data_IF_160071799383
#
_entry.id   IF_160071799383
#
_cell.length_a   1.000
_cell.length_b   1.000
_cell.length_c   1.000
_cell.angle_alpha   90.00
_cell.angle_beta   90.00
_cell.angle_gamma   90.00
#
_symmetry.space_group_name_H-M   'P 1'
#
loop_
_entity.id
_entity.type
_entity.pdbx_description
1 polymer ?
#
# COMPACT_ATOMS: atom_id res chain seq x y z
N UNK A 1 -12.60 -1.48 3.22
CA UNK A 1 -10.86 -1.40 2.40
C UNK A 1 -9.80 -0.58 3.07
N UNK A 2 -10.47 0.26 2.54
CA UNK A 2 -8.83 1.60 2.95
C UNK A 2 -8.66 1.17 4.42
N UNK A 3 -9.55 0.70 5.96
CA UNK A 3 -9.46 0.63 7.25
C UNK A 3 -8.35 -0.46 7.31
N UNK A 4 -8.78 -1.76 6.35
CA UNK A 4 -8.15 -2.95 6.99
C UNK A 4 -6.40 -2.32 6.13
N UNK A 5 -6.55 -1.63 4.76
CA UNK A 5 -5.38 -1.43 4.09
C UNK A 5 -4.13 -0.67 5.97
N UNK A 6 -4.92 0.41 6.26
CA UNK A 6 -4.10 0.82 7.07
C UNK A 6 -4.15 0.53 8.33
N UNK A 7 -4.97 -0.59 8.86
CA UNK A 7 -4.88 -1.19 10.08
C UNK A 7 -2.90 -2.73 9.41
N UNK A 8 -3.06 -3.01 8.53
CA UNK A 8 -2.23 -3.72 8.50
C UNK A 8 -1.42 -3.30 8.36
N UNK A 9 -1.15 -1.67 7.78
CA UNK A 9 0.52 -1.16 8.13
C UNK A 9 0.61 -0.48 9.37
N UNK A 10 -0.71 -0.23 10.06
CA UNK A 10 0.03 0.02 11.42
C UNK A 10 0.10 -1.12 12.27
N UNK A 11 -0.14 -2.19 12.06
CA UNK A 11 0.14 -3.65 12.68
C UNK A 11 1.50 -3.43 11.84
N UNK A 12 2.65 -3.53 10.69
CA UNK A 12 3.40 -3.76 10.27
C UNK A 12 4.28 -2.23 10.99
N UNK A 13 4.13 -1.48 11.30
CA UNK A 13 4.85 -0.11 12.04
C UNK A 13 4.73 -0.90 13.51
N UNK A 14 3.85 -1.37 13.92
CA UNK A 14 4.39 -1.76 15.25
C UNK A 14 5.17 -2.86 15.44
N UNK A 15 4.84 -3.93 14.68
CA UNK A 15 6.04 -4.84 15.06
C UNK A 15 7.47 -4.54 14.18
N UNK A 16 7.55 -3.32 13.53
CA UNK A 16 9.11 -2.63 13.09
C UNK A 16 9.50 -2.00 14.69
N UNK A 17 8.23 -1.09 15.27
CA UNK A 17 9.13 -0.92 16.50
C UNK A 17 9.38 -1.55 17.73
N UNK A 18 8.74 -2.83 17.33
CA UNK A 18 9.17 -4.05 18.70
C UNK A 18 10.75 -4.35 18.25
N UNK A 19 10.69 -4.47 16.70
CA UNK A 19 12.20 -5.09 16.28
C UNK A 19 13.36 -4.05 16.93
N UNK A 20 13.18 -2.81 16.43
CA UNK A 20 13.86 -1.96 17.29
C UNK A 20 14.03 -1.52 18.72
N UNK A 21 13.18 -2.11 19.33
CA UNK A 21 13.47 -2.18 21.03
C UNK A 21 13.93 -3.09 20.96
N UNK A 22 14.07 -4.41 20.44
CA UNK A 22 14.76 -5.96 20.90
C UNK A 22 15.97 -5.52 21.78
N UNK A 23 16.21 -5.74 23.33
CA UNK A 23 17.71 -5.62 23.55
C UNK A 23 18.09 -7.08 23.81
N UNK A 24 19.04 -7.56 23.14
CA UNK A 24 19.29 -8.93 23.29
C UNK A 24 20.37 -9.04 24.84
N UNK A 25 19.91 -8.53 25.84
CA UNK A 25 20.13 -8.72 26.98
C UNK A 25 19.87 -10.65 27.62
N UNK A 26 21.01 -11.31 27.45
CA UNK A 26 21.06 -13.00 28.59
C UNK A 26 19.84 -13.21 28.54
N UNK A 27 18.76 -13.15 28.32
CA UNK A 27 17.59 -14.12 28.75
C UNK A 27 17.27 -14.06 27.19
N UNK A 28 17.18 -15.27 26.69
CA UNK A 28 16.42 -15.50 25.39
C UNK A 28 15.22 -15.07 24.52
N UNK A 29 15.33 -13.95 23.73
CA UNK A 29 14.35 -13.24 23.25
C UNK A 29 13.60 -14.76 22.54
N UNK A 30 12.26 -14.72 22.20
CA UNK A 30 12.04 -15.99 21.49
C UNK A 30 11.72 -15.71 20.17
N UNK A 31 13.13 -15.86 19.85
CA UNK A 31 12.66 -15.68 17.92
C UNK A 31 12.35 -16.52 17.35
N UNK A 32 12.00 -17.62 17.89
CA UNK A 32 10.89 -18.58 17.52
C UNK A 32 9.49 -17.49 17.48
N UNK A 33 9.24 -17.07 18.62
CA UNK A 33 8.03 -16.32 18.48
C UNK A 33 7.87 -15.05 17.38
N UNK A 34 8.91 -14.53 17.40
CA UNK A 34 9.21 -13.62 16.67
C UNK A 34 8.89 -13.47 14.73
N UNK A 35 9.90 -14.78 14.76
CA UNK A 35 9.37 -15.35 13.33
C UNK A 35 7.72 -16.06 13.00
N UNK A 36 7.60 -16.45 13.85
CA UNK A 36 5.68 -17.47 14.38
C UNK A 36 5.09 -15.83 13.90
N UNK A 37 5.21 -14.70 14.64
CA UNK A 37 4.35 -13.23 14.37
C UNK A 37 4.66 -13.04 13.00
N UNK A 38 5.67 -12.86 12.86
CA UNK A 38 6.51 -12.03 11.31
C UNK A 38 5.28 -13.32 10.18
N UNK A 39 5.55 -14.70 10.30
CA UNK A 39 4.84 -15.08 9.24
C UNK A 39 3.53 -15.36 9.34
N UNK A 40 3.05 -15.14 10.20
CA UNK A 40 1.46 -14.79 11.12
C UNK A 40 0.67 -13.32 9.80
N UNK A 41 1.97 -12.12 9.89
CA UNK A 41 1.70 -10.72 9.23
C UNK A 41 1.83 -11.04 7.36
N UNK A 42 2.80 -11.68 7.47
CA UNK A 42 3.23 -12.06 6.29
C UNK A 42 1.87 -12.81 5.26
N UNK A 43 1.37 -13.99 6.02
CA UNK A 43 -0.19 -14.57 5.55
C UNK A 43 -0.96 -13.49 5.66
N UNK A 44 -0.99 -12.83 6.68
CA UNK A 44 -2.47 -12.10 6.40
C UNK A 44 -2.28 -10.85 5.51
N UNK A 45 -1.05 -10.62 4.66
CA UNK A 45 -1.08 -9.51 4.04
C UNK A 45 -0.82 -9.97 2.85
N UNK A 46 -0.60 -11.47 2.41
CA UNK A 46 -1.18 -12.04 1.13
C UNK A 46 -2.21 -12.07 1.17
N UNK A 47 -3.32 -12.67 2.14
CA UNK A 47 -4.77 -12.61 1.83
C UNK A 47 -5.47 -11.38 1.87
N UNK A 48 -4.74 -10.40 2.39
CA UNK A 48 -5.00 -8.90 1.98
C UNK A 48 -5.00 -8.70 0.43
N UNK A 49 -3.73 -8.78 0.13
CA UNK A 49 -3.78 -8.86 -1.47
C UNK A 49 -4.37 -9.35 -2.31
N UNK A 50 -4.74 -10.94 -2.03
CA UNK A 50 -5.41 -11.63 -2.46
C UNK A 50 -7.29 -10.89 -2.90
N UNK A 51 -7.69 -11.44 -2.16
CA UNK A 51 -8.52 -10.28 -1.56
C UNK A 51 -9.05 -9.23 -2.13
N UNK A 52 -8.01 -8.25 -1.75
CA UNK A 52 -9.01 -7.16 -2.19
C UNK A 52 -7.76 -6.19 -3.78
N UNK A 53 -7.03 -7.35 -4.23
CA UNK A 53 -6.59 -7.01 -5.98
C UNK A 53 -7.65 -7.00 -6.88
N UNK A 54 -9.27 -7.41 -6.68
CA UNK A 54 -10.04 -7.41 -7.59
C UNK A 54 -10.69 -6.46 -7.29
N UNK A 55 -11.55 -6.15 -6.07
CA UNK A 55 -12.83 -5.29 -5.60
C UNK A 55 -11.49 -4.04 -6.06
N UNK A 56 -10.63 -3.76 -5.67
CA UNK A 56 -9.79 -2.44 -5.70
C UNK A 56 -10.00 -1.96 -7.35
N UNK A 57 -9.37 -3.03 -8.37
CA UNK A 57 -9.69 -3.14 -9.67
C UNK A 57 -10.65 -2.36 -10.07
N UNK A 58 -11.82 -3.11 -9.74
CA UNK A 58 -13.01 -2.44 -10.09
C UNK A 58 -13.49 -1.21 -9.24
N UNK A 59 -13.35 -0.72 -7.84
CA UNK A 59 -13.67 0.33 -7.87
C UNK A 59 -12.44 1.41 -8.85
N UNK A 60 -11.87 1.15 -8.70
CA UNK A 60 -10.14 2.26 -9.61
C UNK A 60 -11.30 2.04 -10.71
N UNK A 61 -11.65 1.22 -11.75
CA UNK A 61 -12.04 1.27 -12.85
C UNK A 61 -13.32 2.20 -12.86
N UNK A 62 -14.44 1.72 -12.11
CA UNK A 62 -15.29 2.80 -12.08
C UNK A 62 -15.46 3.99 -11.79
N UNK A 63 -14.13 4.75 -10.75
CA UNK A 63 -13.92 5.78 -10.66
C UNK A 63 -13.31 6.36 -11.96
N UNK A 64 -12.19 5.90 -12.61
CA UNK A 64 -11.78 6.56 -13.58
C UNK A 64 -13.48 6.84 -14.74
N UNK A 65 -13.97 5.89 -15.03
CA UNK A 65 -15.13 5.73 -15.54
C UNK A 65 -15.99 7.19 -15.68
N UNK A 66 -16.49 7.18 -14.22
CA UNK A 66 -17.61 8.14 -13.46
C UNK A 66 -16.80 9.96 -14.23
N UNK A 67 -15.80 9.53 -13.61
CA UNK A 67 -14.88 10.89 -13.54
C UNK A 67 -14.59 11.06 -15.34
N UNK A 68 -14.72 10.43 -16.73
CA UNK A 68 -14.35 10.43 -17.76
C UNK A 68 -15.70 10.83 -18.06
N UNK A 69 -16.70 10.09 -17.82
CA UNK A 69 -18.35 10.67 -17.98
C UNK A 69 -18.65 12.02 -17.45
N UNK A 70 -18.45 12.57 -16.09
CA UNK A 70 -18.77 13.60 -15.17
C UNK A 70 -18.00 14.63 -16.17
N UNK A 71 -17.24 14.30 -16.73
CA UNK A 71 -16.45 15.17 -17.99
C UNK A 71 -17.08 15.76 -19.00
N UNK A 72 -17.01 14.73 -19.34
CA UNK A 72 -18.20 14.56 -20.51
C UNK A 72 -19.66 14.88 -20.75
N UNK A 73 -19.96 14.78 -19.98
CA UNK A 73 -21.32 15.49 -19.47
C UNK A 73 -21.04 17.06 -19.11
N UNK A 74 -20.36 17.65 -18.40
CA UNK A 74 -19.88 19.15 -17.99
C UNK A 74 -19.39 19.47 -18.80
N UNK A 75 -19.13 19.44 -20.04
CA UNK A 75 -19.23 19.97 -21.14
C UNK A 75 -20.13 20.13 -22.15
N UNK A 76 -21.50 19.35 -21.49
CA UNK A 76 -22.23 20.23 -22.46
C UNK A 76 -23.18 20.78 -21.92
N UNK A 77 -23.21 22.21 -22.44
CA UNK A 77 -23.98 23.63 -21.76
C UNK A 77 -24.83 23.44 -21.29
N UNK A 78 -26.33 22.40 -21.13
CA UNK A 78 -27.31 22.88 -20.86
C UNK A 78 -27.82 22.12 -19.41
N UNK A 79 -26.35 22.04 -18.73
CA UNK A 79 -26.74 21.03 -17.63
C UNK A 79 -27.41 21.95 -16.39
N UNK A 80 -28.70 21.55 -15.62
CA UNK A 80 -29.27 22.30 -14.40
C UNK A 80 -28.61 22.24 -13.48
N UNK A 81 -28.31 23.47 -12.87
CA UNK A 81 -27.50 24.60 -11.58
C UNK A 81 -27.48 22.90 -10.43
N UNK A 82 -28.89 22.52 -10.11
CA UNK A 82 -29.03 21.05 -9.06
C UNK A 82 -28.34 19.89 -9.53
N UNK A 83 -28.11 19.63 -11.08
CA UNK A 83 -27.12 18.63 -11.56
C UNK A 83 -25.35 18.93 -11.31
N UNK A 84 -25.26 20.19 -11.50
CA UNK A 84 -23.71 20.51 -11.64
C UNK A 84 -22.98 20.46 -9.88
N UNK A 85 -24.31 20.70 -9.18
CA UNK A 85 -23.87 20.56 -7.48
C UNK A 85 -23.12 18.93 -7.12
N UNK A 86 -24.52 18.36 -8.00
CA UNK A 86 -24.66 16.79 -7.78
C UNK A 86 -23.08 15.90 -8.48
N UNK A 87 -23.05 16.69 -9.81
CA UNK A 87 -21.67 16.13 -10.25
C UNK A 87 -20.33 16.56 -9.56
N UNK A 88 -20.10 17.74 -8.86
CA UNK A 88 -19.54 18.05 -8.06
C UNK A 88 -19.25 17.09 -7.54
N UNK A 89 -19.98 17.28 -6.44
CA UNK A 89 -19.62 16.56 -5.25
C UNK A 89 -19.48 14.88 -5.67
N UNK A 90 -20.15 14.49 -6.57
CA UNK A 90 -19.48 12.74 -6.75
C UNK A 90 -17.99 12.49 -7.38
N UNK A 91 -17.34 13.92 -8.25
CA UNK A 91 -16.44 14.15 -8.55
C UNK A 91 -15.13 14.15 -7.51
N UNK A 92 -15.55 15.07 -6.68
CA UNK A 92 -14.50 15.29 -5.19
C UNK A 92 -14.51 14.10 -4.29
N UNK A 93 -15.87 13.25 -3.95
CA UNK A 93 -15.74 11.86 -3.88
C UNK A 93 -14.88 10.66 -4.79
N UNK A 94 -15.13 10.66 -5.70
CA UNK A 94 -14.30 9.51 -6.67
C UNK A 94 -12.92 10.18 -6.52
N UNK A 95 -12.29 11.62 -6.63
CA UNK A 95 -10.76 11.94 -6.23
C UNK A 95 -10.24 11.86 -4.92
N UNK A 96 -11.30 11.96 -3.68
CA UNK A 96 -11.12 11.03 -2.25
C UNK A 96 -10.44 10.14 -2.20
N UNK A 97 -11.81 8.73 -3.09
CA UNK A 97 -11.24 7.42 -2.95
C UNK A 97 -10.03 7.59 -3.38
N UNK A 98 -9.71 7.63 -5.12
CA UNK A 98 -8.64 7.30 -5.43
C UNK A 98 -6.81 8.16 -4.68
N UNK A 99 -7.32 9.27 -4.18
CA UNK A 99 -5.97 9.74 -3.05
C UNK A 99 -5.59 8.97 -1.55
N UNK A 100 -6.89 8.27 -1.29
CA UNK A 100 -6.73 7.16 0.04
C UNK A 100 -6.26 6.61 -0.60
N UNK A 101 -6.84 5.66 -1.59
CA UNK A 101 -6.29 3.93 -2.22
C UNK A 101 -4.58 4.78 -2.49
N UNK A 102 -3.92 5.74 -3.07
CA UNK A 102 -3.00 5.94 -3.15
C UNK A 102 -2.18 6.47 -1.70
N UNK A 103 -2.48 6.73 -1.02
CA UNK A 103 -1.66 7.42 0.54
C UNK A 103 -1.77 6.05 1.05
N UNK A 104 -3.18 4.95 1.19
CA UNK A 104 -2.79 4.21 2.08
C UNK A 104 -2.09 3.08 1.23
N UNK A 105 -1.87 2.22 0.00
CA UNK A 105 -1.51 1.01 -0.41
C UNK A 105 -0.03 0.61 -0.20
N UNK A 106 1.05 2.04 -0.41
CA UNK A 106 1.94 1.78 -0.37
C UNK A 106 2.60 2.18 0.80
N UNK A 107 2.09 2.28 2.06
CA UNK A 107 2.26 1.93 3.14
C UNK A 107 3.01 0.51 3.91
N UNK A 108 2.26 -0.36 3.43
CA UNK A 108 2.85 -2.00 3.25
C UNK A 108 3.70 -2.33 2.97
N UNK A 109 4.59 -2.14 1.94
CA UNK A 109 5.26 -2.29 0.98
C UNK A 109 6.37 -1.73 1.67
N UNK A 110 6.43 -0.47 1.95
CA UNK A 110 7.30 0.48 2.84
C UNK A 110 7.51 0.37 4.41
N UNK A 111 6.94 -0.07 5.30
CA UNK A 111 6.89 -0.59 5.89
C UNK A 111 7.41 -2.08 6.25
N UNK A 112 7.47 -3.13 5.57
CA UNK A 112 8.12 -4.31 5.06
C UNK A 112 9.13 -4.32 4.85
N UNK A 113 9.48 -2.92 4.16
CA UNK A 113 11.11 -2.73 3.64
C UNK A 113 11.68 -2.25 4.72
N UNK A 114 11.15 -1.08 5.59
CA UNK A 114 11.91 -1.07 6.93
C UNK A 114 11.92 -1.84 8.06
N UNK A 115 11.02 -2.70 7.80
CA UNK A 115 11.40 -4.16 8.82
C UNK A 115 12.67 -4.89 7.76
N UNK A 116 12.51 -4.95 6.92
CA UNK A 116 14.11 -5.80 6.31
C UNK A 116 15.29 -4.90 6.75
N UNK A 117 15.58 -3.80 6.39
CA UNK A 117 16.31 -2.79 6.88
C UNK A 117 16.70 -2.88 7.92
N UNK A 118 15.82 -2.94 8.81
CA UNK A 118 16.14 -3.20 10.39
C UNK A 118 16.87 -4.83 10.62
N UNK A 119 16.08 -5.45 10.00
CA UNK A 119 16.89 -6.87 10.41
C UNK A 119 18.19 -6.75 10.07
N UNK A 120 18.57 -6.24 8.61
CA UNK A 120 19.63 -6.35 8.01
C UNK A 120 20.67 -5.59 8.99
N UNK A 121 19.96 -4.51 10.19
CA UNK A 121 21.29 -3.45 10.57
C UNK A 121 21.19 -4.61 11.80
N UNK A 122 20.40 -4.97 12.46
CA UNK A 122 20.44 -6.33 13.51
C UNK A 122 21.63 -7.75 13.27
N UNK A 123 21.46 -7.75 12.21
CA UNK A 123 22.20 -8.74 11.81
C UNK A 123 23.50 -8.59 11.65
N UNK A 124 24.23 -7.08 11.20
CA UNK A 124 25.25 -6.96 11.15
C UNK A 124 26.30 -6.55 12.51
N UNK A 125 24.98 -5.72 13.19
CA UNK A 125 25.38 -5.28 14.47
C UNK A 125 25.75 -6.51 15.11
N UNK A 126 25.13 -7.75 15.08
CA UNK A 126 25.54 -8.94 16.13
C UNK A 126 26.53 -9.78 15.45
N UNK A 127 26.78 -9.61 14.08
CA UNK A 127 27.55 -10.44 13.53
C UNK A 127 29.18 -9.97 14.06
N UNK A 128 29.65 -8.95 14.09
CA UNK A 128 30.08 -8.06 15.02
C UNK A 128 30.31 -8.77 16.58
N UNK A 129 29.29 -8.82 17.01
CA UNK A 129 29.42 -8.50 18.66
C UNK A 129 29.77 -9.97 19.35
N UNK A 130 29.25 -11.25 18.91
CA UNK A 130 29.14 -12.20 19.15
C UNK A 130 28.33 -12.64 20.68
N UNK A 131 26.92 -11.95 20.24
CA UNK A 131 25.98 -12.27 21.19
C UNK A 131 24.62 -13.08 20.21
N UNK A 132 24.54 -13.18 19.90
CA UNK A 132 23.44 -14.53 18.91
C UNK A 132 23.96 -15.65 18.37
N UNK A 133 23.09 -16.79 18.99
CA UNK A 133 23.39 -17.88 18.23
C UNK A 133 23.06 -18.20 16.98
N UNK A 134 24.08 -18.72 15.73
CA UNK A 134 24.02 -19.07 14.69
C UNK A 134 22.71 -19.31 14.07
N UNK A 135 21.80 -20.25 14.90
CA UNK A 135 20.59 -20.70 14.64
C UNK A 135 19.35 -19.51 14.36
N UNK A 136 19.92 -18.06 15.14
CA UNK A 136 18.85 -16.81 15.90
C UNK A 136 19.68 -16.31 14.45
N UNK A 137 20.86 -16.09 14.01
CA UNK A 137 20.92 -15.31 12.52
C UNK A 137 20.60 -16.04 11.65
N UNK A 138 20.30 -17.49 11.46
CA UNK A 138 19.85 -17.94 10.08
C UNK A 138 18.35 -16.97 9.50
N UNK A 139 17.51 -17.38 11.25
CA UNK A 139 16.06 -16.79 11.30
C UNK A 139 15.73 -15.21 10.53
N UNK A 140 16.79 -14.48 11.18
CA UNK A 140 16.46 -13.09 10.91
C UNK A 140 17.08 -13.15 9.33
N UNK A 141 17.87 -13.77 8.58
CA UNK A 141 18.56 -13.68 7.48
C UNK A 141 17.64 -14.47 6.32
N UNK A 142 16.72 -15.33 7.50
CA UNK A 142 15.48 -15.71 6.16
C UNK A 142 14.56 -14.59 5.88
N UNK A 143 14.18 -13.99 7.18
CA UNK A 143 13.42 -12.51 6.91
C UNK A 143 13.57 -11.46 6.15
N UNK A 144 15.06 -11.17 5.80
CA UNK A 144 15.37 -10.39 5.16
C UNK A 144 15.24 -10.40 3.90
N UNK A 145 15.25 -11.91 3.39
CA UNK A 145 15.32 -12.68 2.12
C UNK A 145 13.57 -12.29 1.54
N UNK A 146 13.11 -12.75 2.23
CA UNK A 146 11.39 -12.84 2.13
C UNK A 146 11.28 -11.77 0.70
N UNK A 147 10.03 -12.35 0.04
CA UNK A 147 10.06 -10.89 -1.06
C UNK A 147 9.00 -9.98 -0.42
N UNK A 148 9.48 -8.45 -0.61
CA UNK A 148 8.44 -7.74 -0.16
C UNK A 148 6.49 -7.38 -1.05
N UNK A 149 5.72 -7.54 -0.05
CA UNK A 149 4.63 -7.44 -0.90
C UNK A 149 4.03 -6.24 -1.78
N UNK A 150 3.84 -6.34 -2.37
CA UNK A 150 3.17 -4.75 -3.35
C UNK A 150 1.67 -5.28 -3.24
N UNK A 151 0.95 -4.41 -3.21
CA UNK A 151 -0.87 -4.19 -2.94
C UNK A 151 -0.56 -3.54 -5.02
N UNK A 152 -1.31 -5.29 -5.61
CA UNK A 152 -1.73 -4.73 -6.89
C UNK A 152 -3.39 -5.13 -6.97
N UNK A 153 -3.36 -3.98 -7.93
CA UNK A 153 -5.05 -4.10 -8.53
C UNK A 153 -5.11 -5.29 -9.52
N UNK A 154 -5.79 -6.39 -10.10
CA UNK A 154 -5.97 -7.47 -10.22
C UNK A 154 -4.59 -8.17 -10.68
N UNK A 155 -3.45 -7.51 -10.03
CA UNK A 155 -1.09 -8.45 -10.83
C UNK A 155 -1.58 -7.37 -12.16
N UNK A 156 -2.40 -5.93 -12.66
CA UNK A 156 -2.12 -5.27 -13.69
C UNK A 156 -1.13 -4.14 -13.13
N UNK A 157 -2.04 -3.33 -12.12
CA UNK A 157 -1.29 -2.54 -11.43
C UNK A 157 -0.93 -2.49 -10.06
N UNK A 158 0.46 -2.21 -10.31
CA UNK A 158 1.15 -2.20 -8.61
C UNK A 158 0.47 -0.33 -7.80
N UNK A 159 0.03 -0.81 -6.50
CA UNK A 159 -0.02 0.69 -6.26
C UNK A 159 1.36 1.73 -5.99
N UNK A 160 2.00 1.81 -6.95
CA UNK A 160 3.11 2.67 -6.39
C UNK A 160 3.07 4.30 -6.50
N UNK A 161 3.74 5.29 -6.42
CA UNK A 161 3.94 6.50 -6.30
C UNK A 161 3.85 7.19 -7.62
N UNK A 162 4.56 6.42 -8.63
CA UNK A 162 4.37 6.31 -10.08
C UNK A 162 3.51 6.10 -10.44
N UNK A 163 2.45 4.88 -10.50
CA UNK A 163 0.88 5.14 -10.93
C UNK A 163 0.15 6.38 -10.62
N UNK A 164 0.11 7.05 -9.69
CA UNK A 164 -0.33 7.96 -9.23
C UNK A 164 -0.02 9.52 -10.48
N UNK A 165 0.60 9.53 -10.61
CA UNK A 165 1.58 10.47 -11.82
C UNK A 165 0.98 10.20 -12.93
N UNK A 166 1.01 8.85 -13.41
CA UNK A 166 0.14 8.21 -14.58
C UNK A 166 -1.17 8.81 -14.44
N UNK A 167 -1.80 8.19 -13.48
CA UNK A 167 -3.78 8.23 -13.40
C UNK A 167 -3.82 9.39 -13.86
N UNK A 168 -3.06 11.07 -13.13
CA UNK A 168 -3.30 12.05 -13.14
C UNK A 168 -2.93 12.59 -14.64
N UNK A 169 -2.31 12.46 -15.36
CA UNK A 169 -1.37 12.29 -16.53
C UNK A 169 -2.79 12.01 -17.51
N UNK A 170 -3.17 11.02 -17.40
CA UNK A 170 -3.73 10.37 -18.15
C UNK A 170 -5.42 10.89 -18.39
N UNK A 171 -5.53 11.29 -16.71
CA UNK A 171 -6.65 12.26 -16.44
C UNK A 171 -6.69 13.62 -17.34
N UNK A 172 -6.02 14.52 -17.27
CA UNK A 172 -5.82 15.66 -17.63
C UNK A 172 -5.23 15.43 -19.52
N UNK A 173 -4.28 14.51 -20.02
CA UNK A 173 -4.40 14.41 -21.33
C UNK A 173 -6.19 14.35 -21.97
N UNK A 174 -6.66 13.16 -21.63
CA UNK A 174 -7.91 12.71 -22.30
C UNK A 174 -8.75 13.74 -21.76
N UNK A 175 -8.88 14.63 -20.84
CA UNK A 175 -9.62 15.66 -20.27
C UNK A 175 -9.21 17.06 -21.57
N UNK A 176 -8.36 17.34 -21.43
CA UNK A 176 -8.03 18.35 -22.95
C UNK A 176 -8.35 17.49 -24.07
N UNK A 177 -8.20 16.41 -24.44
CA UNK A 177 -8.56 16.28 -25.65
C UNK A 177 -10.05 16.20 -25.80
N UNK A 178 -10.71 15.99 -25.12
CA UNK A 178 -12.56 15.76 -24.60
C UNK A 178 -12.87 17.74 -24.83
N UNK A 179 -11.80 18.66 -24.01
CA UNK A 179 -12.44 19.97 -24.27
C UNK A 179 -12.12 20.04 -25.46
N UNK A 180 -10.86 20.02 -26.11
CA UNK A 180 -10.49 20.39 -27.94
C UNK A 180 -11.33 19.55 -28.76
N UNK A 181 -12.05 18.57 -28.44
CA UNK A 181 -12.45 17.76 -29.71
C UNK A 181 -14.10 18.61 -29.64
N UNK A 182 -14.45 20.07 -29.09
CA UNK A 182 -15.54 20.10 -28.76
C UNK A 182 -15.61 22.41 -29.34
#
# INVERSE_FOLDING_TARGET
MLVLINRCGVFLFKFNKGLRNIKFNAGSVNISQFSSDYNTIEEKVHLLKEVFSTPLFIILLGCFFNLYGTLANSLQQDVPLYLKVDISSSVFTYVVIIVSLIICSPKIPEYMLEIKTTIGSLIDKHKFGKWMDSKEILVFERMEKEDIIYMSACGMVDFKKNFLISAFETLFTYGLLLVNLK
#
